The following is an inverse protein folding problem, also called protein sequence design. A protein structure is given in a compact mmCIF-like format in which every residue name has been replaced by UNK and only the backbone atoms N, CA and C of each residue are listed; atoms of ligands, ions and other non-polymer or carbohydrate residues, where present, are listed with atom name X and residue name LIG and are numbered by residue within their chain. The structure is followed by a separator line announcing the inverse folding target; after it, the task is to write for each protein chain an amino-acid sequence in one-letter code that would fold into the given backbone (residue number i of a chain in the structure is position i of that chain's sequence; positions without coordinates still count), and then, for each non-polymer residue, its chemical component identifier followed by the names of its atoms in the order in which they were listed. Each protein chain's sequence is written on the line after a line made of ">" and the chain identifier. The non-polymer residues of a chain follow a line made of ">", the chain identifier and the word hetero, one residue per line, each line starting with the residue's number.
data_IF_898122473932
#
_entry.id   IF_898122473932
#
_cell.length_a   1.000
_cell.length_b   1.000
_cell.length_c   1.000
_cell.angle_alpha   90.00
_cell.angle_beta   90.00
_cell.angle_gamma   90.00
#
_symmetry.space_group_name_H-M   'P 1'
#
loop_
_entity.id
_entity.type
_entity.pdbx_description
1 polymer ?
#
# COMPACT_ATOMS: atom_id res chain seq x y z
N UNK A 1 14.73 11.49 -12.88
CA UNK A 1 14.19 10.75 -11.49
C UNK A 1 13.26 9.62 -11.96
N UNK A 2 13.67 8.24 -12.43
CA UNK A 2 12.84 7.24 -12.72
C UNK A 2 11.95 6.80 -11.86
N UNK A 3 10.63 6.87 -12.26
CA UNK A 3 9.33 6.22 -11.17
C UNK A 3 8.82 5.48 -11.87
N UNK A 4 8.61 4.41 -10.98
CA UNK A 4 8.00 2.86 -11.14
C UNK A 4 6.79 2.92 -10.31
N UNK A 5 5.51 2.95 -11.44
CA UNK A 5 3.94 3.14 -10.70
C UNK A 5 3.54 1.92 -10.21
N UNK A 6 2.91 1.30 -9.34
CA UNK A 6 1.99 -0.05 -9.37
C UNK A 6 0.71 0.25 -8.31
N UNK A 7 -0.09 -0.91 -8.06
CA UNK A 7 -1.10 -0.74 -7.19
C UNK A 7 -1.50 -2.20 -6.85
N UNK A 8 -2.50 -2.40 -6.33
CA UNK A 8 -3.23 -4.07 -6.31
C UNK A 8 -4.78 -3.47 -6.85
N UNK A 9 -5.41 -2.26 -6.91
CA UNK A 9 -6.66 -2.23 -7.67
C UNK A 9 -6.63 -2.73 -9.15
N UNK A 10 -5.45 -2.35 -9.70
CA UNK A 10 -5.32 -2.87 -10.89
C UNK A 10 -5.03 -1.62 -11.75
N UNK A 11 -4.56 -2.10 -12.77
CA UNK A 11 -4.14 -0.98 -14.12
C UNK A 11 -4.89 -0.12 -14.70
N UNK A 12 -6.23 -0.41 -14.62
CA UNK A 12 -7.05 0.88 -14.93
C UNK A 12 -7.97 1.23 -14.16
N UNK A 13 -7.54 0.66 -12.95
CA UNK A 13 -8.02 1.70 -11.06
C UNK A 13 -7.67 3.65 -11.28
N UNK A 14 -9.05 4.11 -10.60
CA UNK A 14 -8.40 5.50 -10.62
C UNK A 14 -7.59 5.81 -9.92
N UNK A 15 -7.34 5.02 -8.74
CA UNK A 15 -6.44 5.43 -7.79
C UNK A 15 -4.85 5.35 -8.11
N UNK A 16 -5.00 4.62 -9.63
CA UNK A 16 -3.53 4.47 -10.02
C UNK A 16 -3.34 5.39 -11.03
N UNK A 17 -4.12 6.31 -11.14
CA UNK A 17 -4.27 7.17 -12.46
C UNK A 17 -4.00 8.90 -11.70
N UNK A 18 -4.48 9.30 -10.63
CA UNK A 18 -4.54 9.88 -9.22
C UNK A 18 -2.50 9.59 -8.94
N UNK A 19 -2.26 8.47 -8.68
CA UNK A 19 -0.96 8.48 -8.92
C UNK A 19 -0.21 9.02 -9.59
N UNK A 20 -0.48 8.63 -10.84
CA UNK A 20 0.41 9.07 -12.01
C UNK A 20 0.44 10.73 -12.11
N UNK A 21 -0.73 11.06 -11.63
CA UNK A 21 -0.84 12.52 -11.82
C UNK A 21 0.10 13.11 -10.51
N UNK A 22 0.07 12.71 -9.66
CA UNK A 22 1.38 13.06 -8.41
C UNK A 22 2.48 12.86 -8.89
N UNK A 23 2.36 11.60 -9.66
CA UNK A 23 3.99 11.72 -10.01
C UNK A 23 4.37 12.09 -10.79
N UNK A 24 4.03 12.75 -11.88
CA UNK A 24 4.07 13.86 -12.96
C UNK A 24 4.77 15.20 -12.37
N UNK A 25 4.09 15.39 -11.30
CA UNK A 25 4.32 16.76 -10.60
C UNK A 25 6.19 16.52 -9.52
N UNK A 26 7.13 15.53 -9.75
CA UNK A 26 8.14 14.49 -9.55
C UNK A 26 8.88 14.73 -10.31
N UNK A 27 8.31 13.96 -11.33
CA UNK A 27 9.49 13.88 -12.77
C UNK A 27 8.47 13.76 -14.09
N UNK A 28 8.79 13.63 -15.25
CA UNK A 28 8.49 12.95 -16.34
C UNK A 28 8.78 11.56 -16.79
N UNK A 29 9.90 11.36 -16.05
CA UNK A 29 10.26 9.79 -16.60
C UNK A 29 9.56 8.47 -15.27
N UNK A 30 8.00 8.47 -15.60
CA UNK A 30 7.37 7.66 -15.08
C UNK A 30 6.74 6.39 -15.63
N UNK A 31 6.66 5.01 -15.15
CA UNK A 31 6.82 3.60 -15.83
C UNK A 31 5.24 2.83 -14.95
N UNK A 32 4.41 2.83 -15.25
CA UNK A 32 3.22 2.12 -14.85
C UNK A 32 3.53 0.52 -15.53
N UNK A 33 3.25 -0.53 -14.20
CA UNK A 33 3.77 -2.04 -13.87
C UNK A 33 2.63 -2.44 -13.01
N UNK A 34 1.19 -2.66 -13.31
CA UNK A 34 -0.03 -2.97 -12.42
C UNK A 34 -0.31 -4.27 -12.75
N UNK A 35 -1.31 -4.67 -11.62
CA UNK A 35 -1.99 -6.30 -11.99
C UNK A 35 -2.71 -5.74 -13.18
N UNK A 36 -3.43 -6.96 -13.88
CA UNK A 36 -4.56 -6.65 -14.98
C UNK A 36 -6.03 -6.38 -14.34
N UNK A 37 -5.57 -7.17 -12.98
CA UNK A 37 -6.80 -7.08 -12.72
C UNK A 37 -6.95 -6.87 -10.76
N UNK A 38 -7.94 -6.60 -10.04
CA UNK A 38 -8.29 -6.39 -8.75
C UNK A 38 -7.71 -7.59 -8.23
N UNK A 39 -6.79 -7.16 -6.72
CA UNK A 39 -6.22 -7.94 -5.84
C UNK A 39 -5.75 -7.90 -4.77
N UNK A 40 -7.02 -7.34 -4.30
CA UNK A 40 -7.26 -6.48 -3.02
C UNK A 40 -7.06 -8.18 -1.77
N UNK A 41 -6.68 -7.61 -0.98
CA UNK A 41 -6.40 -9.01 0.57
C UNK A 41 -5.10 -10.05 -0.40
N UNK A 42 -4.14 -9.96 -1.49
CA UNK A 42 -3.16 -10.31 -2.07
C UNK A 42 -2.40 -10.51 -0.62
N UNK A 43 -2.16 -9.78 0.23
CA UNK A 43 -0.90 -9.59 0.74
C UNK A 43 0.63 -9.54 0.24
N UNK A 44 1.71 -10.38 0.63
CA UNK A 44 3.07 -9.96 -0.04
C UNK A 44 2.71 -11.62 -1.10
N UNK A 45 1.94 -11.92 -1.63
CA UNK A 45 1.89 -13.17 -2.25
C UNK A 45 2.97 -13.45 -3.89
N UNK A 46 3.48 -14.26 -3.80
CA UNK A 46 3.86 -14.62 -5.48
C UNK A 46 3.31 -15.68 -6.54
N UNK A 47 2.94 -15.57 -7.40
CA UNK A 47 2.55 -16.21 -8.41
C UNK A 47 3.50 -17.70 -8.96
N UNK A 48 3.70 -18.28 -8.01
CA UNK A 48 4.77 -19.50 -8.26
C UNK A 48 4.27 -21.02 -9.02
N UNK A 49 2.87 -21.30 -9.29
CA UNK A 49 1.77 -22.26 -9.71
C UNK A 49 1.76 -22.11 -11.29
N UNK A 50 1.40 -20.66 -12.14
CA UNK A 50 1.11 -20.77 -13.35
C UNK A 50 2.12 -19.66 -13.37
N UNK A 51 2.29 -19.49 -14.96
CA UNK A 51 3.05 -18.84 -15.89
C UNK A 51 2.45 -17.12 -15.77
N UNK A 52 2.97 -16.32 -15.30
CA UNK A 52 2.33 -14.43 -15.11
C UNK A 52 2.90 -13.96 -16.28
N UNK A 53 1.89 -13.21 -16.98
CA UNK A 53 2.39 -12.73 -18.62
C UNK A 53 2.29 -10.99 -18.43
N UNK A 54 2.99 -10.44 -18.89
CA UNK A 54 3.56 -9.10 -19.10
C UNK A 54 2.49 -8.76 -20.71
N UNK A 55 1.54 -7.82 -20.74
CA UNK A 55 1.00 -7.29 -21.72
C UNK A 55 1.17 -5.25 -21.41
N UNK A 56 1.78 -5.02 -23.05
CA UNK A 56 2.06 -3.90 -22.95
C UNK A 56 1.03 -3.04 -23.68
N UNK A 57 0.74 -1.86 -23.02
CA UNK A 57 -0.12 -1.01 -23.19
C UNK A 57 0.34 0.50 -24.08
N UNK A 58 1.31 0.73 -23.79
CA UNK A 58 1.98 1.39 -24.29
C UNK A 58 3.32 1.58 -24.20
N UNK A 59 4.42 2.86 -24.32
CA UNK A 59 5.82 2.61 -24.05
C UNK A 59 6.06 2.30 -22.91
N UNK A 60 5.49 2.83 -22.12
CA UNK A 60 6.02 2.85 -20.82
C UNK A 60 4.46 2.28 -19.85
N UNK A 61 3.72 1.93 -20.34
CA UNK A 61 2.31 1.10 -19.72
C UNK A 61 2.19 -0.40 -19.39
N UNK A 62 1.92 -0.74 -19.27
CA UNK A 62 2.10 -2.75 -18.73
C UNK A 62 0.98 -3.18 -17.74
N UNK A 63 0.24 -4.02 -17.99
CA UNK A 63 0.11 -5.07 -16.94
C UNK A 63 0.45 -6.03 -16.86
N UNK A 64 0.22 -6.95 -15.76
CA UNK A 64 0.89 -8.45 -15.98
C UNK A 64 -0.29 -8.98 -14.66
N UNK A 65 -0.35 -10.49 -15.58
CA UNK A 65 -1.39 -11.43 -14.77
C UNK A 65 -0.91 -12.12 -13.91
N UNK A 66 -0.32 -11.01 -12.64
CA UNK A 66 -0.26 -11.52 -11.01
C UNK A 66 -0.16 -10.96 -10.31
N UNK A 67 -0.15 -11.15 -9.05
CA UNK A 67 -0.19 -10.02 -7.81
C UNK A 67 0.60 -8.52 -8.34
N UNK A 68 0.69 -8.14 -7.42
CA UNK A 68 1.31 -6.38 -7.17
C UNK A 68 2.63 -7.13 -6.88
N UNK A 69 2.83 -7.42 -6.38
CA UNK A 69 4.37 -8.17 -6.23
C UNK A 69 4.83 -8.50 -7.23
N UNK A 70 4.26 -9.60 -7.59
CA UNK A 70 4.90 -9.80 -9.44
C UNK A 70 4.89 -8.93 -10.43
N UNK A 71 4.23 -7.79 -9.96
CA UNK A 71 4.53 -6.51 -10.92
C UNK A 71 5.18 -5.63 -10.89
N UNK A 72 5.53 -5.60 -9.05
CA UNK A 72 6.85 -4.71 -9.66
C UNK A 72 8.10 -5.77 -9.75
N UNK A 73 8.44 -7.25 -9.14
CA UNK A 73 9.11 -8.33 -10.06
C UNK A 73 9.89 -7.96 -11.28
N UNK A 74 8.50 -8.45 -12.37
CA UNK A 74 8.57 -8.28 -13.60
C UNK A 74 8.82 -6.90 -13.97
N UNK A 75 8.06 -5.71 -13.24
CA UNK A 75 8.89 -3.87 -13.67
C UNK A 75 10.13 -4.18 -13.73
N UNK A 76 10.95 -4.30 -12.53
CA UNK A 76 12.15 -4.19 -12.28
C UNK A 76 13.16 -5.02 -13.17
N UNK A 77 12.56 -6.85 -13.16
CA UNK A 77 13.57 -7.65 -13.80
C UNK A 77 13.17 -7.68 -15.17
N UNK A 78 12.33 -7.24 -15.41
CA UNK A 78 12.17 -7.74 -17.12
C UNK A 78 11.46 -6.09 -18.09
N UNK A 79 10.49 -5.49 -17.79
CA UNK A 79 10.32 -4.40 -18.40
C UNK A 79 11.43 -3.26 -18.44
N UNK A 80 11.79 -3.01 -17.04
CA UNK A 80 12.92 -1.69 -16.46
C UNK A 80 14.29 -2.18 -16.70
N UNK A 81 15.01 -3.60 -16.81
CA UNK A 81 15.85 -4.41 -16.81
C UNK A 81 17.14 -3.56 -16.63
N UNK A 82 17.42 -3.03 -17.92
CA UNK A 82 18.24 -1.97 -18.15
C UNK A 82 18.51 -0.59 -17.47
N UNK A 83 17.34 -0.28 -17.18
CA UNK A 83 17.29 1.19 -16.49
C UNK A 83 16.23 1.19 -15.26
N UNK A 84 16.67 0.71 -14.48
CA UNK A 84 15.97 0.49 -12.95
C UNK A 84 15.20 2.03 -12.56
N UNK A 85 13.95 1.56 -11.58
CA UNK A 85 13.39 3.15 -10.97
C UNK A 85 14.24 3.19 -10.30
N UNK A 86 14.63 4.77 -10.02
CA UNK A 86 15.09 5.34 -8.75
C UNK A 86 13.83 5.55 -7.36
N UNK A 87 12.46 4.80 -7.60
CA UNK A 87 11.54 5.39 -6.87
C UNK A 87 10.30 4.69 -7.16
N UNK A 88 10.39 3.65 -6.49
CA UNK A 88 8.68 2.81 -6.47
C UNK A 88 7.17 3.40 -5.60
N UNK A 89 6.02 4.05 -6.50
CA UNK A 89 5.35 4.14 -5.40
C UNK A 89 4.14 3.29 -5.97
N UNK A 90 3.41 2.55 -5.01
CA UNK A 90 2.23 2.21 -4.89
C UNK A 90 0.87 2.59 -4.43
N UNK A 91 -0.07 2.46 -5.51
CA UNK A 91 -1.45 2.99 -4.95
C UNK A 91 -1.79 3.67 -5.84
N UNK A 92 -3.04 5.13 -5.84
CA UNK A 92 -3.30 5.50 -4.37
C UNK A 92 -4.45 4.37 -3.99
N UNK A 93 -4.39 3.72 -2.93
CA UNK A 93 -5.30 2.57 -3.24
C UNK A 93 -7.04 2.97 -2.40
N UNK A 94 -8.10 2.16 -2.78
CA UNK A 94 -9.15 2.62 -2.86
C UNK A 94 -9.29 2.08 -1.22
N UNK A 95 -9.19 2.77 -0.25
CA UNK A 95 -9.07 2.13 1.38
C UNK A 95 -8.09 2.52 2.00
N UNK A 96 -8.34 2.31 3.50
CA UNK A 96 -6.90 2.66 4.23
C UNK A 96 -6.18 1.22 4.61
N UNK A 97 -4.50 1.51 4.57
CA UNK A 97 -3.74 -0.08 5.12
C UNK A 97 -3.17 0.44 6.14
N UNK A 98 -3.74 0.55 7.72
CA UNK A 98 -3.60 1.40 8.43
C UNK A 98 -2.97 -0.37 9.84
N UNK A 99 -2.67 0.26 10.74
CA UNK A 99 -2.10 -0.83 11.80
C UNK A 99 -1.77 -2.01 11.28
N UNK A 100 -2.05 -3.24 11.68
CA UNK A 100 -1.26 -4.47 10.97
C UNK A 100 -2.61 -5.24 9.97
N UNK A 101 -3.47 -4.18 9.26
CA UNK A 101 -3.93 -4.28 7.97
C UNK A 101 -3.15 -4.49 6.71
N UNK A 102 -1.82 -3.72 6.87
CA UNK A 102 -0.66 -3.72 6.20
C UNK A 102 0.04 -4.94 5.75
N UNK A 103 -0.55 -5.82 6.60
CA UNK A 103 0.18 -7.36 6.61
C UNK A 103 -0.89 -8.22 5.30
N UNK A 104 -1.76 -7.54 5.05
CA UNK A 104 -2.70 -8.25 3.82
C UNK A 104 -2.48 -7.54 2.83
N UNK A 105 -2.13 -6.36 2.72
CA UNK A 105 -1.89 -5.01 1.98
C UNK A 105 -1.34 -5.46 0.37
N UNK A 106 -2.05 -5.54 -0.69
CA UNK A 106 -1.52 -5.84 -2.01
C UNK A 106 -0.60 -4.38 -2.61
N UNK A 107 -1.14 -3.27 -1.84
CA UNK A 107 -0.08 -1.70 -1.92
C UNK A 107 1.10 -1.93 -1.56
N UNK A 108 0.94 -1.88 -0.10
CA UNK A 108 2.20 -2.14 0.91
C UNK A 108 3.15 -3.12 0.42
N UNK A 109 2.41 -4.21 -0.12
CA UNK A 109 3.25 -4.99 -0.13
C UNK A 109 4.39 -5.32 -1.92
N UNK A 110 3.46 -4.35 -2.98
CA UNK A 110 4.46 -3.88 -3.57
C UNK A 110 5.33 -3.05 -3.18
N UNK A 111 5.25 -2.12 -2.13
CA UNK A 111 6.56 -1.34 -1.94
C UNK A 111 7.54 -1.90 -1.30
N UNK A 112 6.95 -2.54 -0.67
CA UNK A 112 7.81 -4.36 -0.05
C UNK A 112 8.96 -4.76 -0.68
N UNK A 113 8.57 -4.73 -2.38
CA UNK A 113 9.29 -5.98 -3.36
C UNK A 113 10.07 -4.70 -3.71
N UNK A 114 9.72 -3.34 -4.05
CA UNK A 114 10.93 -2.35 -3.97
C UNK A 114 12.23 -1.82 -3.12
N UNK A 115 11.58 -1.74 -1.65
CA UNK A 115 12.52 -2.03 -0.54
C UNK A 115 13.38 -3.39 -0.51
N UNK A 116 12.97 -4.47 -0.88
CA UNK A 116 13.97 -5.34 -0.44
C UNK A 116 14.74 -5.25 -1.90
N UNK A 117 14.30 -4.90 -2.98
CA UNK A 117 15.06 -4.53 -4.26
C UNK A 117 16.37 -3.20 -3.88
N UNK A 118 16.28 -2.63 -2.75
CA UNK A 118 17.11 -1.62 -2.42
C UNK A 118 16.64 -0.62 -2.88
N UNK A 119 15.85 -0.32 -3.74
CA UNK A 119 15.08 0.97 -4.20
C UNK A 119 14.09 1.60 -3.30
N UNK A 120 14.04 3.22 -2.93
CA UNK A 120 13.28 3.78 -2.30
C UNK A 120 12.00 3.64 -2.45
N UNK A 121 11.20 3.05 -1.80
CA UNK A 121 9.55 2.48 -1.63
C UNK A 121 8.40 3.20 -1.21
N UNK A 122 7.13 3.77 -1.42
CA UNK A 122 6.35 4.55 -0.81
C UNK A 122 4.84 3.95 -1.36
N UNK A 123 3.82 3.28 -0.21
CA UNK A 123 3.13 2.61 -0.32
C UNK A 123 1.78 4.23 -0.35
N UNK A 124 0.95 4.21 -0.95
CA UNK A 124 -0.19 5.74 -0.94
C UNK A 124 -1.73 4.79 -0.63
N UNK A 125 -2.19 5.27 0.64
CA UNK A 125 -4.18 5.10 0.87
C UNK A 125 -4.66 6.08 0.44
N UNK A 126 -5.93 5.89 0.52
CA UNK A 126 -6.92 7.00 0.44
C UNK A 126 -8.37 6.13 1.58
N UNK A 127 -8.25 6.90 2.85
CA UNK A 127 -9.68 6.28 3.54
C UNK A 127 -10.85 6.65 2.86
N UNK A 128 -11.93 5.41 3.19
CA UNK A 128 -13.09 6.15 2.57
C UNK A 128 -13.92 6.85 3.65
N UNK A 129 -15.07 7.62 3.41
CA UNK A 129 -15.86 7.84 4.21
C UNK A 129 -17.11 6.97 4.43
N UNK A 130 -17.76 6.57 5.77
CA UNK A 130 -18.72 6.01 5.73
C UNK A 130 -19.91 6.38 4.80
N UNK A 131 -20.13 7.01 4.45
CA UNK A 131 -21.29 7.61 3.28
C UNK A 131 -21.32 7.31 1.95
N UNK A 132 -19.67 7.31 1.70
CA UNK A 132 -19.37 7.11 -0.08
C UNK A 132 -18.86 5.49 -0.66
N UNK A 133 -19.17 4.77 0.34
CA UNK A 133 -19.23 3.04 0.23
C UNK A 133 -19.61 2.65 -1.02
N UNK A 134 -20.44 3.56 -1.93
CA UNK A 134 -20.99 3.28 -3.26
C UNK A 134 -20.60 3.93 -4.25
N UNK A 135 -19.69 3.70 -4.95
CA UNK A 135 -19.05 3.88 -6.06
C UNK A 135 -18.04 5.37 -6.44
N UNK A 136 -17.69 6.06 -5.66
CA UNK A 136 -16.74 7.12 -5.61
C UNK A 136 -16.15 6.96 -4.44
N UNK A 137 -14.74 6.43 -4.50
CA UNK A 137 -13.86 7.09 -3.00
C UNK A 137 -13.45 8.53 -3.78
N UNK A 138 -13.58 9.48 -3.45
CA UNK A 138 -12.59 10.94 -3.96
C UNK A 138 -11.86 10.56 -3.21
N UNK A 139 -10.59 10.79 -4.29
CA UNK A 139 -9.18 11.11 -4.40
C UNK A 139 -8.49 11.76 -3.63
N UNK A 140 -9.86 13.01 -3.60
CA UNK A 140 -9.15 14.36 -3.19
C UNK A 140 -7.93 14.89 -2.56
N UNK A 141 -8.11 14.08 -0.98
CA UNK A 141 -6.83 14.35 -0.17
C UNK A 141 -5.98 14.03 -0.60
N UNK A 142 -5.93 12.93 -1.24
CA UNK A 142 -4.54 12.53 -2.17
C UNK A 142 -3.68 13.25 -2.87
N UNK A 143 -4.74 13.64 -4.26
CA UNK A 143 -5.04 14.42 -5.22
C UNK A 143 -4.13 15.90 -4.74
N UNK A 144 -4.63 16.69 -3.67
CA UNK A 144 -4.48 17.75 -3.42
C UNK A 144 -3.04 17.76 -2.34
N UNK A 145 -2.73 16.58 -1.76
CA UNK A 145 -1.32 16.53 -0.90
C UNK A 145 -0.42 15.81 -1.44
N UNK A 146 -0.67 15.03 -2.10
CA UNK A 146 0.56 13.99 -2.51
C UNK A 146 1.53 14.50 -3.14
N UNK A 147 2.17 15.32 -3.67
CA UNK A 147 3.31 16.02 -3.64
C UNK A 147 3.67 16.65 -2.44
N UNK A 148 3.15 17.26 -1.71
CA UNK A 148 3.74 17.72 -0.71
C UNK A 148 4.32 17.12 0.45
N UNK A 149 3.73 15.62 1.05
CA UNK A 149 3.91 14.85 1.34
C UNK A 149 4.90 14.05 0.80
N UNK A 150 5.40 13.70 -0.58
CA UNK A 150 5.73 13.20 -1.14
C UNK A 150 7.44 13.62 -1.38
N UNK A 151 7.24 15.11 -1.52
CA UNK A 151 8.86 15.78 -1.78
C UNK A 151 9.60 15.87 -0.94
N UNK A 152 9.15 15.95 0.44
CA UNK A 152 10.63 15.49 1.68
C UNK A 152 10.49 14.39 1.76
N UNK A 153 10.00 13.16 1.97
CA UNK A 153 10.74 12.03 1.38
C UNK A 153 11.87 11.35 0.24
N UNK A 154 11.77 12.34 -0.79
CA UNK A 154 12.80 12.18 -1.57
C UNK A 154 14.32 12.82 -1.42
N UNK A 155 13.89 13.93 -0.53
CA UNK A 155 15.22 14.91 -0.07
C UNK A 155 16.20 14.06 1.22
N UNK A 156 15.23 13.21 1.71
CA UNK A 156 15.74 12.40 2.93
C UNK A 156 16.81 11.19 2.51
N UNK A 157 17.84 10.74 3.40
CA UNK A 157 18.49 9.51 3.40
C UNK A 157 17.66 8.56 3.44
N UNK A 158 18.06 7.68 2.20
CA UNK A 158 17.14 6.21 2.28
C UNK A 158 18.05 5.59 2.92
N UNK A 159 17.11 4.49 3.77
CA UNK A 159 17.99 3.69 4.75
C UNK A 159 17.11 1.92 3.88
N UNK A 160 17.86 1.27 3.26
CA UNK A 160 17.62 -0.18 2.80
C UNK A 160 16.29 -0.87 3.56
N UNK A 161 15.75 -1.64 3.02
CA UNK A 161 14.71 -2.43 3.51
C UNK A 161 13.74 -2.13 4.37
N UNK A 162 13.49 -0.91 4.13
CA UNK A 162 12.73 0.44 4.66
C UNK A 162 11.94 1.01 3.44
N UNK A 163 10.55 1.14 3.63
CA UNK A 163 9.27 2.19 3.41
C UNK A 163 8.52 3.09 4.15
N UNK A 164 7.71 3.74 3.02
CA UNK A 164 6.81 4.51 4.02
C UNK A 164 5.80 4.42 3.78
N UNK A 165 5.04 4.13 4.15
CA UNK A 165 3.08 4.20 4.21
C UNK A 165 2.26 5.08 4.40
N UNK A 166 1.89 5.52 3.27
CA UNK A 166 1.17 7.18 3.76
C UNK A 166 -0.33 6.86 3.48
N UNK A 167 -1.27 7.20 4.43
CA UNK A 167 -2.60 7.40 4.35
C UNK A 167 -3.01 8.86 4.51
N UNK A 168 -4.35 8.45 3.50
CA UNK A 168 -4.94 10.28 3.24
C UNK A 168 -5.84 9.93 4.50
N UNK A 169 -6.72 10.53 5.15
CA UNK A 169 -8.09 10.97 5.82
C UNK A 169 -9.26 10.65 4.81
N UNK A 170 -10.56 10.26 5.12
CA UNK A 170 -11.39 10.90 4.59
C UNK A 170 -12.23 11.84 5.04
N UNK A 171 -11.64 12.87 4.51
CA UNK A 171 -11.92 14.39 4.44
C UNK A 171 -11.84 15.42 3.50
N UNK A 172 -12.42 15.99 3.52
CA UNK A 172 -12.13 17.59 2.05
C UNK A 172 -10.67 17.79 2.25
N UNK A 173 -9.94 17.99 1.08
CA UNK A 173 -8.60 18.96 1.15
C UNK A 173 -8.41 19.94 1.87
N UNK A 174 -9.42 20.44 2.14
CA UNK A 174 -9.06 22.32 3.18
C UNK A 174 -9.38 21.56 4.59
N UNK A 175 -9.94 20.41 5.16
CA UNK A 175 -9.99 19.88 6.29
C UNK A 175 -8.99 19.26 6.89
N UNK A 176 -8.37 18.76 5.67
CA UNK A 176 -6.93 17.84 5.83
C UNK A 176 -6.09 18.92 7.17
N UNK A 177 -5.61 18.54 8.44
CA UNK A 177 -5.21 19.22 9.21
C UNK A 177 -3.81 18.95 9.14
N UNK A 178 -3.09 18.81 8.56
CA UNK A 178 -1.42 18.38 8.21
C UNK A 178 -0.89 16.99 7.86
N UNK A 179 0.25 17.11 8.39
CA UNK A 179 0.83 15.46 8.10
C UNK A 179 1.43 15.39 9.49
N UNK A 180 1.71 14.56 9.86
CA UNK A 180 2.04 13.31 11.25
C UNK A 180 3.27 12.22 10.88
N UNK A 181 4.10 12.47 11.29
CA UNK A 181 4.53 11.04 11.11
C UNK A 181 4.03 10.04 12.11
N UNK A 182 3.76 8.97 12.43
CA UNK A 182 3.05 8.12 13.53
C UNK A 182 4.02 6.56 13.38
N UNK A 183 3.49 5.93 14.30
CA UNK A 183 4.11 4.28 14.52
C UNK A 183 2.75 3.36 14.14
N UNK A 184 3.18 2.09 13.31
CA UNK A 184 2.17 1.38 12.86
C UNK A 184 1.43 1.31 14.29
N UNK A 185 -0.49 0.93 14.52
CA UNK A 185 -0.85 1.05 15.41
C UNK A 185 -1.10 -0.43 15.19
N UNK A 186 -2.40 -1.33 16.01
CA UNK A 186 -2.89 -2.64 15.93
C UNK A 186 -4.53 -1.98 15.74
N UNK A 187 -5.20 -2.70 15.60
CA UNK A 187 -6.59 -2.87 15.70
C UNK A 187 -7.12 -4.18 17.16
N UNK A 188 -8.09 -4.00 17.74
CA UNK A 188 -8.26 -4.64 18.87
C UNK A 188 -9.17 -5.69 17.84
N UNK A 189 -9.23 -6.97 18.13
CA UNK A 189 -9.28 -8.59 18.01
C UNK A 189 -10.71 -8.80 17.87
N UNK A 190 -11.73 -7.86 18.21
CA UNK A 190 -12.90 -7.61 17.74
C UNK A 190 -13.12 -7.61 16.23
N UNK A 191 -12.45 -7.08 15.15
CA UNK A 191 -12.67 -6.29 14.14
C UNK A 191 -13.38 -7.59 13.13
N UNK A 192 -12.87 -8.59 13.03
CA UNK A 192 -13.79 -9.32 12.28
C UNK A 192 -14.38 -10.23 12.49
N UNK A 193 -15.74 -9.80 11.46
CA UNK A 193 -16.63 -10.79 11.72
C UNK A 193 -17.11 -11.65 10.04
N UNK A 194 -17.66 -12.96 10.61
CA UNK A 194 -17.84 -13.79 9.26
C UNK A 194 -19.00 -13.90 9.04
N UNK A 195 -19.15 -13.19 8.05
CA UNK A 195 -21.13 -13.25 7.59
C UNK A 195 -21.20 -14.64 7.00
N UNK A 196 -22.06 -15.32 7.31
CA UNK A 196 -22.87 -16.51 6.79
C UNK A 196 -24.00 -15.93 5.83
N UNK A 197 -23.83 -16.74 4.30
CA UNK A 197 -25.08 -16.75 3.26
C UNK A 197 -25.19 -18.17 3.02
N UNK A 198 -26.19 -18.30 2.23
CA UNK A 198 -26.23 -19.48 1.44
C UNK A 198 -26.96 -19.20 0.30
N UNK A 199 -26.14 -20.25 -1.05
CA UNK A 199 -27.13 -19.42 -2.37
C UNK A 199 -27.75 -20.48 -2.62
N UNK A 200 -28.68 -19.95 -3.70
CA UNK A 200 -29.98 -20.68 -4.15
C UNK A 200 -29.79 -22.26 -4.34
N UNK A 201 -28.87 -23.05 -4.15
CA UNK A 201 -28.39 -24.20 -4.35
C UNK A 201 -28.40 -25.08 -2.89
N UNK A 202 -28.51 -24.17 -1.72
CA UNK A 202 -28.42 -25.03 -0.60
C UNK A 202 -27.39 -24.69 -0.04
N UNK A 203 -26.16 -24.23 -0.75
CA UNK A 203 -24.37 -24.48 -0.17
C UNK A 203 -24.02 -23.13 0.87
N UNK A 204 -23.16 -23.06 1.32
CA UNK A 204 -23.21 -22.02 2.40
C UNK A 204 -21.94 -21.05 2.34
N UNK A 205 -21.93 -20.10 2.28
CA UNK A 205 -20.72 -18.92 1.80
C UNK A 205 -20.40 -18.46 2.98
N UNK A 206 -19.02 -17.66 2.70
CA UNK A 206 -18.94 -16.71 4.11
C UNK A 206 -18.54 -15.79 3.48
N UNK A 207 -18.30 -14.46 4.09
CA UNK A 207 -18.05 -13.32 3.72
C UNK A 207 -16.68 -12.91 4.67
N UNK A 208 -15.97 -12.35 4.93
CA UNK A 208 -15.28 -12.17 5.69
C UNK A 208 -15.18 -10.15 5.81
N UNK A 209 -16.06 -9.88 6.94
CA UNK A 209 -16.56 -8.53 6.99
C UNK A 209 -15.52 -7.77 7.96
N UNK A 210 -14.74 -6.48 7.59
CA UNK A 210 -13.63 -5.69 7.67
C UNK A 210 -14.95 -4.77 8.95
N UNK A 211 -14.83 -4.95 10.19
CA UNK A 211 -15.56 -3.87 11.29
C UNK A 211 -14.54 -2.36 11.34
N UNK A 212 -15.45 -1.14 11.37
CA UNK A 212 -13.96 0.13 11.11
C UNK A 212 -13.32 -0.04 12.16
N UNK A 213 -12.52 1.20 11.94
CA UNK A 213 -11.34 1.41 12.69
C UNK A 213 -11.57 1.16 14.42
N UNK A 214 -11.18 -0.02 14.86
CA UNK A 214 -11.77 0.00 16.08
C UNK A 214 -10.05 -0.16 17.46
N UNK A 215 -9.40 0.98 17.63
CA UNK A 215 -8.18 0.83 18.44
C UNK A 215 -7.97 1.34 19.68
N UNK A 216 -7.26 1.11 20.44
CA UNK A 216 -6.70 1.59 21.66
C UNK A 216 -6.28 2.90 21.35
N UNK A 217 -6.69 3.98 21.96
CA UNK A 217 -6.09 5.00 22.00
C UNK A 217 -4.73 5.75 22.59
N UNK A 218 -4.48 6.85 22.57
CA UNK A 218 -3.55 7.27 23.41
C UNK A 218 -2.42 6.63 23.33
N UNK A 219 -1.71 6.12 21.81
CA UNK A 219 -0.18 5.73 21.54
C UNK A 219 0.21 6.36 19.99
N UNK A 220 -0.10 7.72 19.78
CA UNK A 220 0.31 8.18 18.56
C UNK A 220 0.57 7.06 17.01
N UNK A 221 -0.58 6.50 17.04
CA UNK A 221 -0.78 5.64 15.64
C UNK A 221 -1.31 6.19 15.10
N UNK A 222 -0.72 4.98 13.32
CA UNK A 222 -1.66 5.69 12.28
C UNK A 222 -3.01 5.65 12.30
N UNK A 223 -3.81 5.09 13.40
CA UNK A 223 -4.90 4.50 13.26
C UNK A 223 -5.34 5.97 14.23
N UNK A 224 -5.03 6.43 15.26
CA UNK A 224 -5.98 7.98 15.31
C UNK A 224 -4.88 8.93 14.76
N UNK A 225 -4.11 9.14 13.80
CA UNK A 225 -3.94 10.34 13.51
C UNK A 225 -4.55 10.22 11.88
N UNK A 226 -5.12 9.27 11.28
CA UNK A 226 -6.43 9.27 10.74
C UNK A 226 -7.35 9.91 11.10
N UNK A 227 -7.52 9.24 12.39
CA UNK A 227 -9.17 9.61 12.92
C UNK A 227 -9.53 10.79 13.15
N UNK A 228 -7.96 11.41 14.02
CA UNK A 228 -8.00 13.10 14.16
C UNK A 228 -7.95 13.99 12.87
N UNK A 229 -7.99 13.55 11.28
CA UNK A 229 -8.10 14.11 10.28
C UNK A 229 -6.83 14.28 9.81
N UNK A 230 -5.36 14.02 10.10
CA UNK A 230 -4.21 14.20 9.50
C UNK A 230 -3.89 13.27 8.42
N UNK A 231 -3.09 13.44 7.73
CA UNK A 231 -2.26 12.08 7.09
C UNK A 231 -1.07 11.83 7.87
N UNK A 232 -1.41 10.65 7.88
CA UNK A 232 0.00 9.95 8.56
C UNK A 232 0.78 9.08 7.36
N UNK A 233 1.99 9.50 7.90
CA UNK A 233 3.19 8.96 7.30
C UNK A 233 3.66 8.04 8.51
N UNK A 234 3.70 6.59 8.24
CA UNK A 234 4.59 5.67 8.75
C UNK A 234 5.12 4.56 8.57
N UNK A 235 6.83 4.96 9.00
CA UNK A 235 8.05 4.12 8.38
C UNK A 235 7.75 2.50 8.87
N UNK A 236 8.05 1.83 7.89
CA UNK A 236 8.18 0.60 7.62
C UNK A 236 9.09 -0.04 7.90
N UNK A 237 10.07 -1.01 8.81
CA UNK A 237 10.53 -1.95 8.19
C UNK A 237 10.68 -3.51 7.73
N UNK A 238 11.09 -3.78 7.01
CA UNK A 238 11.10 -5.47 6.64
C UNK A 238 11.98 -6.85 7.33
N UNK A 239 12.57 -6.18 8.68
CA UNK A 239 13.30 -7.12 9.28
C UNK A 239 12.30 -7.20 10.51
N UNK A 240 11.42 -8.05 10.24
CA UNK A 240 10.50 -8.58 11.51
C UNK A 240 11.06 -9.12 12.69
N UNK A 241 12.28 -9.57 13.47
CA UNK A 241 12.97 -9.98 14.29
C UNK A 241 12.85 -8.75 15.65
N UNK A 242 12.08 -9.53 16.76
CA UNK A 242 11.76 -9.05 17.59
C UNK A 242 13.04 -9.08 18.68
N UNK A 243 13.66 -8.20 18.54
CA UNK A 243 15.02 -8.39 19.39
C UNK A 243 15.14 -8.30 20.39
N UNK A 244 13.87 -7.90 21.47
CA UNK A 244 14.13 -8.31 22.94
C UNK A 244 14.17 -9.45 22.96
N UNK A 245 12.91 -10.40 22.54
CA UNK A 245 12.83 -11.91 22.21
C UNK A 245 14.41 -12.75 21.67
N UNK A 246 14.87 -12.30 20.81
CA UNK A 246 16.18 -12.65 20.13
C UNK A 246 18.08 -13.00 21.76
N UNK A 247 17.86 -11.87 22.63
CA UNK A 247 18.35 -12.45 23.74
C UNK A 247 17.90 -13.19 24.96
N UNK A 248 16.60 -13.34 24.95
CA UNK A 248 16.08 -14.66 25.68
C UNK A 248 16.06 -15.97 25.28
N UNK A 249 15.90 -16.13 24.00
CA UNK A 249 16.35 -17.22 22.85
C UNK A 249 17.35 -17.63 23.01
N UNK A 250 18.68 -16.66 22.98
CA UNK A 250 19.87 -17.17 22.98
C UNK A 250 19.96 -17.26 24.44
N UNK A 251 20.04 -16.95 25.62
CA UNK A 251 20.25 -17.67 26.77
C UNK A 251 19.40 -18.90 27.04
N UNK A 252 17.78 -19.28 26.35
CA UNK A 252 17.98 -20.44 26.58
C UNK A 252 18.30 -21.66 25.84
N UNK A 253 19.10 -21.46 24.68
CA UNK A 253 19.28 -22.56 23.86
C UNK A 253 20.83 -22.18 23.56
N UNK A 254 21.99 -21.81 25.03
CA UNK A 254 23.00 -21.76 25.09
C UNK A 254 24.02 -21.23 24.16
N UNK A 255 23.13 -20.00 23.54
CA UNK A 255 24.27 -19.13 22.96
C UNK A 255 24.71 -17.89 23.36
#
# INVERSE_FOLDING_TARGET
>A
MRILLTNDDGVNAPGLKVLETIARTLSDDIWIVAPAEENSGAGHSLTLTRPVRIRQHGEKHFSVSGTPTDSVMLGMGVVMKDAKPDLILSGVNRGANLGDDITYSGTVSAAMEGALAGIRSIALSQVYSKEGMADSVPFSAAEAWGERVLRPLLDMPFTPRTLTNINFPAVLPQDVKGIKVARQGFHDYSRGSIVKGTDPRGYDYYWFGLHGMIHTSGHDTDLEVIEDGYIAVTPLQLDLTHRESLAALHSAYGG
#
